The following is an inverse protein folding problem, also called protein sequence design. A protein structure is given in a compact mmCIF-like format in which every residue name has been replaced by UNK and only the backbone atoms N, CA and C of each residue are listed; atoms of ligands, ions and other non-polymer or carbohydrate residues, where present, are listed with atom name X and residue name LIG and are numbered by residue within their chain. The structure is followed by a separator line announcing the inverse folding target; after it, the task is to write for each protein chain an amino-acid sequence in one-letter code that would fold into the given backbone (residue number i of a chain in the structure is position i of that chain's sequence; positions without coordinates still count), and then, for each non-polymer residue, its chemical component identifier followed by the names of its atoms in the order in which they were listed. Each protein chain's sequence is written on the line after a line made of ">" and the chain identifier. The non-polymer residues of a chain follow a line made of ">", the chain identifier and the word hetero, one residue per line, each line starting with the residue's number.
data_IF_734883171853
#
_entry.id   IF_734883171853
#
_cell.length_a   1.000
_cell.length_b   1.000
_cell.length_c   1.000
_cell.angle_alpha   90.00
_cell.angle_beta   90.00
_cell.angle_gamma   90.00
#
_symmetry.space_group_name_H-M   'P 1'
#
loop_
_entity.id
_entity.type
_entity.pdbx_description
1 polymer ?
#
# COMPACT_ATOMS: atom_id res chain seq x y z
N UNK A 1 21.99 11.54 -53.61
CA UNK A 1 21.14 11.11 -53.04
C UNK A 1 20.67 10.79 -51.63
N UNK A 2 20.62 12.14 -51.05
CA UNK A 2 20.61 12.36 -49.69
C UNK A 2 19.42 11.22 -48.62
N UNK A 3 19.61 10.52 -47.78
CA UNK A 3 18.67 9.88 -46.96
C UNK A 3 17.74 11.40 -46.97
N UNK A 4 16.73 11.10 -46.64
CA UNK A 4 15.98 12.55 -45.83
C UNK A 4 15.82 11.73 -44.62
N UNK A 5 16.48 12.23 -43.42
CA UNK A 5 16.10 12.21 -42.25
C UNK A 5 14.79 12.18 -41.98
N UNK A 6 13.77 10.97 -42.07
CA UNK A 6 12.51 10.95 -41.74
C UNK A 6 12.12 11.57 -40.08
N UNK A 7 12.46 12.82 -39.92
CA UNK A 7 12.55 13.25 -38.30
C UNK A 7 11.22 13.29 -38.01
N UNK A 8 10.39 12.79 -36.78
CA UNK A 8 9.39 12.23 -36.67
C UNK A 8 8.80 13.65 -36.01
N UNK A 9 8.33 14.50 -36.46
CA UNK A 9 7.49 15.43 -35.89
C UNK A 9 6.27 15.38 -34.82
N UNK A 10 6.03 15.54 -33.87
CA UNK A 10 4.98 15.41 -32.54
C UNK A 10 4.44 16.63 -32.47
N UNK A 11 3.43 17.23 -32.23
CA UNK A 11 2.89 18.24 -31.29
C UNK A 11 3.31 17.53 -29.73
N UNK A 12 3.35 18.34 -28.70
CA UNK A 12 3.40 18.16 -27.36
C UNK A 12 2.29 17.24 -26.90
N UNK A 13 1.50 17.35 -27.14
CA UNK A 13 0.19 16.61 -26.48
C UNK A 13 0.46 14.76 -27.40
N UNK A 14 0.57 15.18 -29.09
CA UNK A 14 1.06 13.86 -29.65
C UNK A 14 2.20 12.74 -29.15
N UNK A 15 2.82 13.55 -28.62
CA UNK A 15 4.40 12.88 -28.19
C UNK A 15 3.91 12.78 -26.95
N UNK A 16 3.29 13.06 -25.78
CA UNK A 16 2.72 12.61 -24.41
C UNK A 16 1.85 11.50 -24.80
N UNK A 17 0.71 11.28 -25.74
CA UNK A 17 -0.26 10.54 -25.84
C UNK A 17 0.57 9.14 -26.46
N UNK A 18 2.19 9.08 -27.15
CA UNK A 18 2.12 7.73 -27.54
C UNK A 18 3.55 7.40 -26.66
N UNK A 19 3.91 8.61 -25.85
CA UNK A 19 4.80 7.74 -24.64
C UNK A 19 3.84 7.30 -23.86
N UNK A 20 2.70 8.14 -23.67
CA UNK A 20 2.01 7.06 -22.65
C UNK A 20 1.19 6.04 -23.21
N UNK A 21 1.13 5.62 -24.04
CA UNK A 21 0.96 4.26 -24.93
C UNK A 21 2.13 3.24 -24.40
N UNK A 22 3.45 3.34 -24.81
CA UNK A 22 4.78 2.98 -24.78
C UNK A 22 4.96 2.40 -23.68
N UNK A 23 4.29 3.61 -22.49
CA UNK A 23 4.81 3.02 -21.46
C UNK A 23 3.49 1.55 -20.55
N UNK A 24 2.36 2.29 -21.05
CA UNK A 24 1.76 1.14 -20.33
C UNK A 24 1.41 -0.19 -21.40
N UNK A 25 2.02 -0.23 -22.57
CA UNK A 25 2.32 -1.39 -22.95
C UNK A 25 3.67 -1.67 -22.45
N UNK A 26 5.19 -1.09 -22.67
CA UNK A 26 6.23 -1.97 -22.06
C UNK A 26 5.93 -2.19 -20.23
N UNK A 27 4.94 -1.31 -19.73
CA UNK A 27 4.98 -1.77 -17.68
C UNK A 27 3.85 -1.16 -17.57
N UNK A 28 2.49 -2.46 -18.14
CA UNK A 28 1.50 -1.85 -17.79
C UNK A 28 1.05 -1.86 -16.20
N UNK A 29 2.01 -2.29 -15.15
CA UNK A 29 2.43 -2.16 -13.99
C UNK A 29 3.74 -2.60 -12.87
N UNK A 30 4.38 -1.61 -12.50
CA UNK A 30 5.37 -2.18 -11.80
C UNK A 30 5.67 -1.93 -10.02
N UNK A 31 6.74 -2.99 -9.75
CA UNK A 31 6.59 -2.54 -8.32
C UNK A 31 8.03 -2.19 -8.25
N UNK A 32 8.22 -0.95 -7.69
CA UNK A 32 9.39 -0.45 -6.84
C UNK A 32 9.43 -0.48 -5.45
N UNK A 33 11.00 -1.25 -5.31
CA UNK A 33 11.33 -0.66 -3.57
C UNK A 33 12.30 0.25 -3.59
N UNK A 34 12.34 0.71 -2.09
CA UNK A 34 12.86 2.47 -1.82
C UNK A 34 12.34 2.84 -0.32
N UNK A 35 13.39 3.67 0.35
CA UNK A 35 13.27 4.56 1.07
C UNK A 35 12.42 5.34 0.43
N UNK A 36 11.10 5.21 1.80
CA UNK A 36 9.91 6.85 1.11
C UNK A 36 10.63 8.24 1.86
N UNK A 37 10.25 9.30 1.47
CA UNK A 37 10.83 10.52 1.48
C UNK A 37 9.68 11.46 0.81
N UNK A 38 9.50 12.82 1.46
CA UNK A 38 8.86 13.81 1.12
C UNK A 38 7.58 13.78 1.17
N UNK A 39 7.26 12.89 1.93
CA UNK A 39 5.79 12.45 2.35
C UNK A 39 4.37 13.13 2.55
N UNK A 40 3.57 13.51 1.77
CA UNK A 40 2.83 14.52 2.09
C UNK A 40 1.24 13.85 1.72
N UNK A 41 0.01 14.01 2.36
CA UNK A 41 -0.85 14.17 2.41
C UNK A 41 -1.85 15.72 1.44
N UNK A 42 -2.47 16.07 0.70
CA UNK A 42 -2.75 17.19 0.17
C UNK A 42 -4.04 17.34 0.33
N UNK A 43 -5.16 18.19 0.36
CA UNK A 43 -6.11 18.29 0.76
C UNK A 43 -7.02 17.19 1.17
N UNK A 44 -6.64 16.32 2.09
CA UNK A 44 -6.71 15.05 2.86
C UNK A 44 -7.34 13.97 1.51
N UNK A 45 -6.81 14.33 0.56
CA UNK A 45 -7.40 13.42 -0.50
C UNK A 45 -6.02 12.85 -1.37
N UNK A 46 -5.42 14.00 -1.65
CA UNK A 46 -4.39 13.57 -3.08
C UNK A 46 -2.66 13.45 -1.68
N UNK A 47 -2.12 12.30 -2.52
CA UNK A 47 -0.94 11.25 -2.00
C UNK A 47 0.26 11.55 -2.83
N UNK A 48 1.44 12.51 -2.00
CA UNK A 48 2.36 12.60 -3.03
C UNK A 48 3.86 11.93 -2.18
N UNK A 49 4.67 11.22 -2.67
CA UNK A 49 6.00 10.86 -2.25
C UNK A 49 6.80 10.85 -2.90
N UNK A 50 8.23 10.39 -2.28
CA UNK A 50 9.28 10.36 -3.18
C UNK A 50 9.94 8.88 -2.66
N UNK A 51 10.48 7.62 -3.53
CA UNK A 51 11.02 6.42 -3.28
C UNK A 51 12.67 6.98 -3.80
N UNK A 52 12.98 6.65 -3.00
CA UNK A 52 14.83 6.80 -3.31
C UNK A 52 15.50 5.64 -2.94
N UNK A 53 16.52 5.35 -3.81
CA UNK A 53 17.61 4.80 -2.95
C UNK A 53 19.13 5.67 -3.25
N UNK A 54 20.21 4.98 -2.95
CA UNK A 54 21.50 6.00 -3.36
C UNK A 54 21.83 6.53 -4.60
N UNK A 55 21.06 6.50 -5.81
CA UNK A 55 21.31 6.36 -7.34
C UNK A 55 20.27 6.88 -7.90
N UNK A 56 18.79 7.23 -7.23
CA UNK A 56 17.44 7.81 -8.28
C UNK A 56 16.75 7.85 -7.15
N UNK A 57 15.87 8.44 -7.26
CA UNK A 57 14.80 9.31 -6.78
C UNK A 57 13.32 8.94 -7.60
N UNK A 58 12.15 9.16 -7.46
CA UNK A 58 11.11 8.55 -8.55
C UNK A 58 10.13 8.95 -7.79
N UNK A 59 9.23 9.84 -8.26
CA UNK A 59 8.21 10.87 -7.43
C UNK A 59 6.72 9.41 -7.91
N UNK A 60 5.81 9.82 -7.06
CA UNK A 60 4.95 9.14 -6.73
C UNK A 60 3.47 9.95 -6.44
N UNK A 61 2.29 9.27 -7.48
CA UNK A 61 1.18 10.25 -6.91
C UNK A 61 0.28 9.46 -6.69
N UNK A 62 -0.88 9.79 -5.88
CA UNK A 62 -2.20 8.46 -5.64
C UNK A 62 -3.12 9.50 -4.58
N UNK A 63 -3.83 8.16 -4.17
CA UNK A 63 -4.64 8.69 -3.11
C UNK A 63 -4.53 7.96 -1.74
N UNK A 64 -5.24 8.87 -0.76
CA UNK A 64 -5.31 8.55 0.68
C UNK A 64 -6.02 7.06 1.09
N UNK A 65 -6.32 6.58 0.25
CA UNK A 65 -7.29 4.74 -0.07
C UNK A 65 -6.25 4.29 -0.30
N UNK A 66 -5.22 4.03 -0.79
CA UNK A 66 -4.13 3.43 -1.29
C UNK A 66 -2.65 3.35 0.24
N UNK A 67 -3.65 4.12 1.04
CA UNK A 67 -2.15 3.86 2.31
C UNK A 67 -2.87 2.68 3.20
N UNK A 68 -1.91 1.60 3.61
CA UNK A 68 -1.94 0.82 4.42
C UNK A 68 -2.21 1.00 5.72
N UNK A 69 -1.83 2.31 6.22
CA UNK A 69 -2.28 2.96 7.70
C UNK A 69 -1.04 4.01 7.40
N UNK A 70 -0.70 4.72 8.66
CA UNK A 70 0.69 5.70 9.10
C UNK A 70 1.53 5.13 8.19
N UNK A 71 2.25 6.34 7.23
CA UNK A 71 3.43 5.78 7.06
C UNK A 71 4.59 7.04 7.41
N UNK A 72 5.95 7.00 7.56
CA UNK A 72 6.91 8.48 7.91
C UNK A 72 8.05 8.05 7.04
N UNK A 73 8.56 9.17 6.21
CA UNK A 73 9.52 9.47 5.73
C UNK A 73 10.81 8.26 6.61
N UNK A 74 12.08 7.85 5.95
CA UNK A 74 12.50 6.51 5.52
C UNK A 74 12.21 4.72 6.23
N UNK A 75 11.07 4.65 6.33
CA UNK A 75 10.47 3.74 5.61
C UNK A 75 11.03 3.00 4.61
N UNK A 76 11.58 1.73 4.55
CA UNK A 76 10.99 0.83 3.51
C UNK A 76 9.99 0.50 3.07
N UNK A 77 9.88 0.84 1.67
CA UNK A 77 8.51 0.58 0.79
C UNK A 77 8.71 -0.64 -0.44
N UNK A 78 7.44 -1.26 -0.54
CA UNK A 78 7.20 -1.62 -1.68
C UNK A 78 6.09 -1.36 -2.09
N UNK A 79 6.00 -0.73 -3.60
CA UNK A 79 4.83 0.02 -4.30
C UNK A 79 4.73 -0.51 -5.39
N UNK A 80 3.49 -0.63 -5.24
CA UNK A 80 3.05 -1.21 -6.99
C UNK A 80 2.34 0.29 -7.56
N UNK A 81 2.93 0.61 -8.97
CA UNK A 81 2.31 1.42 -9.78
C UNK A 81 2.54 1.64 -11.02
N UNK A 82 1.47 2.29 -11.73
CA UNK A 82 1.43 2.25 -13.28
C UNK A 82 2.82 3.76 -13.46
N UNK A 83 3.55 3.82 -14.16
CA UNK A 83 4.16 4.82 -15.22
C UNK A 83 3.00 5.92 -15.92
N UNK A 84 3.31 6.79 -15.54
CA UNK A 84 2.46 7.77 -16.25
C UNK A 84 3.67 9.55 -16.53
N UNK A 85 3.40 9.74 -17.93
CA UNK A 85 3.47 11.02 -17.71
C UNK A 85 2.25 11.75 -18.19
N UNK A 86 1.93 12.71 -17.17
CA UNK A 86 1.00 13.95 -17.07
C UNK A 86 1.24 14.91 -17.76
N UNK A 87 0.37 15.69 -18.23
CA UNK A 87 0.66 16.63 -19.52
C UNK A 87 1.02 17.83 -18.90
N UNK A 88 0.59 18.20 -17.89
CA UNK A 88 1.38 19.63 -16.46
C UNK A 88 2.30 18.98 -15.92
N UNK A 89 2.19 17.64 -15.00
CA UNK A 89 2.97 17.46 -14.02
C UNK A 89 4.26 16.83 -14.16
N UNK A 90 4.29 16.57 -15.48
CA UNK A 90 5.50 15.94 -15.49
C UNK A 90 5.36 14.00 -15.63
N UNK A 91 6.80 13.07 -15.27
CA UNK A 91 6.47 11.88 -15.03
C UNK A 91 6.60 11.52 -13.78
N UNK A 92 5.19 10.81 -12.91
CA UNK A 92 5.58 9.92 -12.05
C UNK A 92 4.74 8.31 -12.18
N UNK A 93 4.91 7.84 -11.21
CA UNK A 93 4.59 6.21 -10.80
C UNK A 93 2.77 6.91 -10.01
N UNK A 94 1.54 6.21 -10.90
CA UNK A 94 0.53 6.35 -10.30
C UNK A 94 0.36 5.19 -9.40
N UNK A 95 0.29 4.85 -7.94
CA UNK A 95 -0.30 4.02 -6.71
C UNK A 95 -1.21 3.44 -7.07
N UNK A 96 -0.78 2.23 -6.88
CA UNK A 96 -2.06 0.86 -7.11
C UNK A 96 -2.37 0.47 -5.72
N UNK A 97 -0.85 -0.11 -5.59
CA UNK A 97 -0.68 -0.21 -3.41
C UNK A 97 0.47 -0.14 -3.03
N UNK A 98 0.57 0.26 -1.78
CA UNK A 98 1.58 0.53 -0.77
C UNK A 98 1.46 -0.80 0.16
N UNK A 99 2.73 -0.89 0.60
CA UNK A 99 3.07 -2.00 1.39
C UNK A 99 4.36 -1.66 2.03
N UNK A 100 4.92 -1.59 3.50
CA UNK A 100 6.00 -1.88 4.30
C UNK A 100 6.79 -3.16 4.06
N UNK A 101 8.19 -2.82 3.63
CA UNK A 101 9.26 -3.88 3.63
C UNK A 101 10.33 -3.99 4.18
N UNK A 102 10.97 -4.79 4.57
CA UNK A 102 11.55 -5.12 5.39
C UNK A 102 10.89 -5.43 6.93
N UNK A 103 11.69 -6.03 8.11
CA UNK A 103 11.34 -6.18 9.51
C UNK A 103 11.29 -5.12 10.12
N UNK A 104 11.90 -4.11 10.19
CA UNK A 104 12.08 -2.52 10.97
C UNK A 104 10.79 -1.41 10.05
N UNK A 105 10.85 -1.78 9.15
CA UNK A 105 9.22 -0.74 8.41
C UNK A 105 7.70 -1.08 8.91
N UNK A 106 8.18 -2.96 8.93
CA UNK A 106 6.89 -3.45 9.20
C UNK A 106 6.56 -3.31 10.76
N UNK A 107 7.45 -3.61 11.63
CA UNK A 107 7.04 -3.23 12.70
C UNK A 107 7.22 -1.58 12.77
N UNK A 108 7.69 -0.52 12.64
CA UNK A 108 7.11 0.50 12.66
C UNK A 108 6.07 1.05 12.09
N UNK A 109 5.24 0.14 11.25
CA UNK A 109 3.93 0.50 10.34
C UNK A 109 3.09 0.33 11.66
N UNK A 110 2.75 -0.71 12.02
CA UNK A 110 2.38 -2.05 12.92
C UNK A 110 2.43 -0.67 14.48
N UNK A 111 3.69 -0.52 14.72
CA UNK A 111 3.53 0.45 16.13
C UNK A 111 2.57 1.85 15.71
N UNK A 112 2.97 2.66 14.55
CA UNK A 112 2.18 3.77 14.23
C UNK A 112 1.01 3.51 14.72
N UNK A 113 0.42 2.67 13.60
CA UNK A 113 -1.16 2.33 13.42
C UNK A 113 -1.78 2.22 14.88
N UNK A 114 -1.17 1.01 16.22
CA UNK A 114 -1.03 1.37 17.07
C UNK A 114 -1.35 1.92 17.80
N UNK A 115 -0.66 3.40 17.83
CA UNK A 115 -0.27 4.57 18.18
C UNK A 115 -1.67 5.56 18.33
N UNK A 116 -1.83 4.98 16.91
CA UNK A 116 -3.37 6.14 15.89
C UNK A 116 -4.62 5.18 16.72
N UNK A 117 -4.78 4.02 17.02
CA UNK A 117 -6.01 3.94 17.38
C UNK A 117 -6.47 3.57 18.67
N UNK A 118 -4.99 4.08 19.61
CA UNK A 118 -5.30 4.20 20.86
C UNK A 118 -5.40 5.60 20.89
N UNK A 119 -5.13 6.12 20.40
CA UNK A 119 -5.31 7.92 20.42
C UNK A 119 -6.80 7.54 19.83
N UNK A 120 -7.57 7.19 18.99
CA UNK A 120 -8.71 7.00 19.08
C UNK A 120 -10.48 6.08 19.88
N UNK A 121 -9.12 6.04 21.04
CA UNK A 121 -9.87 5.55 22.29
C UNK A 121 -10.69 4.11 21.71
N UNK A 122 -9.91 3.06 20.58
CA UNK A 122 -10.48 2.04 20.62
C UNK A 122 -9.98 0.80 21.20
N UNK A 123 -8.92 0.99 21.97
CA UNK A 123 -8.49 0.12 23.28
C UNK A 123 -8.91 0.37 24.72
N UNK A 124 -10.16 1.11 25.20
CA UNK A 124 -10.40 1.54 26.03
C UNK A 124 -11.51 0.72 26.52
N UNK A 125 -11.04 0.44 27.79
CA UNK A 125 -11.79 -0.63 28.77
C UNK A 125 -13.26 -0.02 28.83
N UNK A 126 -13.80 0.92 28.52
CA UNK A 126 -14.86 1.13 28.85
C UNK A 126 -15.81 0.74 27.22
N UNK A 127 -14.91 0.54 26.04
CA UNK A 127 -15.77 -0.32 24.97
C UNK A 127 -15.63 -1.80 25.07
N UNK A 128 -14.94 -2.23 25.84
CA UNK A 128 -14.43 -3.90 26.15
C UNK A 128 -16.00 -4.04 26.59
N UNK A 129 -16.81 -5.24 25.90
CA UNK A 129 -18.24 -5.75 26.47
C UNK A 129 -17.26 -7.02 27.32
N UNK A 130 -18.09 -7.52 28.59
CA UNK A 130 -18.12 -8.61 29.11
C UNK A 130 -18.63 -9.78 28.57
N UNK A 131 -17.61 -10.68 28.55
CA UNK A 131 -17.96 -12.09 27.46
C UNK A 131 -18.84 -12.80 28.58
N UNK A 132 -20.23 -12.89 27.70
CA UNK A 132 -21.17 -13.97 28.62
C UNK A 132 -20.72 -15.30 28.56
N UNK A 133 -20.99 -15.71 30.27
CA UNK A 133 -20.71 -16.76 30.57
C UNK A 133 -21.73 -18.05 30.64
N UNK A 134 -22.11 -18.94 30.88
CA UNK A 134 -21.95 -19.62 29.48
C UNK A 134 -21.64 -18.82 28.48
N UNK A 135 -20.64 -18.60 27.51
CA UNK A 135 -21.04 -18.34 25.75
C UNK A 135 -21.77 -19.61 25.19
N UNK A 136 -22.93 -19.37 24.41
CA UNK A 136 -23.65 -20.12 23.71
C UNK A 136 -23.48 -20.51 22.26
N UNK A 137 -22.69 -19.14 21.77
CA UNK A 137 -22.15 -19.08 20.74
C UNK A 137 -20.64 -18.75 20.56
N UNK A 138 -19.73 -19.28 19.78
CA UNK A 138 -18.17 -19.04 19.76
C UNK A 138 -18.17 -18.90 18.26
N UNK A 139 -17.48 -17.71 17.68
CA UNK A 139 -17.27 -17.05 16.42
C UNK A 139 -15.98 -17.88 16.22
N UNK A 140 -15.30 -18.42 15.15
CA UNK A 140 -13.54 -18.91 14.91
C UNK A 140 -13.48 -18.03 13.68
N UNK A 141 -12.23 -17.30 13.58
CA UNK A 141 -12.01 -16.73 12.28
C UNK A 141 -10.42 -17.11 12.28
N UNK A 142 -10.33 -18.33 11.36
CA UNK A 142 -8.64 -19.27 11.00
C UNK A 142 -9.39 -19.93 9.99
N UNK A 143 -8.05 -20.10 9.60
CA UNK A 143 -7.55 -21.23 8.32
C UNK A 143 -8.43 -22.69 9.19
N UNK A 144 -9.10 -23.38 8.13
CA UNK A 144 -9.58 -24.86 8.57
C UNK A 144 -8.72 -25.97 8.51
N UNK A 145 -7.49 -25.41 7.52
CA UNK A 145 -6.37 -26.56 7.56
C UNK A 145 -5.58 -26.29 8.67
N UNK A 146 -5.51 -25.64 9.65
CA UNK A 146 -4.42 -24.65 10.34
C UNK A 146 -4.59 -26.09 12.15
N UNK A 147 -3.10 -26.15 12.48
CA UNK A 147 -3.30 -27.28 13.56
C UNK A 147 -4.04 -25.83 14.50
N UNK A 148 -4.21 -25.07 14.34
CA UNK A 148 -5.05 -24.26 15.70
C UNK A 148 -6.66 -24.61 15.49
N UNK A 149 -7.04 -24.54 14.36
CA UNK A 149 -8.23 -25.11 14.41
C UNK A 149 -8.66 -26.17 14.72
N UNK A 150 -7.49 -27.44 14.61
CA UNK A 150 -7.86 -29.04 15.18
C UNK A 150 -7.95 -29.05 16.17
N UNK A 151 -6.75 -28.03 17.27
CA UNK A 151 -6.61 -28.14 18.61
C UNK A 151 -8.17 -27.25 18.95
N UNK A 152 -8.50 -26.29 18.86
CA UNK A 152 -9.80 -25.40 19.56
C UNK A 152 -10.96 -26.44 18.93
N UNK A 153 -11.21 -27.50 17.95
CA UNK A 153 -12.50 -27.97 18.07
C UNK A 153 -11.83 -29.22 18.89
N UNK A 154 -10.64 -29.77 19.01
CA UNK A 154 -10.48 -30.94 19.87
C UNK A 154 -10.84 -30.83 21.78
N UNK A 155 -10.48 -29.12 22.19
CA UNK A 155 -10.44 -28.74 23.33
C UNK A 155 -12.11 -28.62 23.30
N UNK A 156 -12.47 -27.79 22.35
CA UNK A 156 -14.10 -27.57 22.77
C UNK A 156 -15.35 -28.69 23.12
N UNK A 157 -14.69 -29.98 22.21
CA UNK A 157 -15.48 -31.10 21.85
C UNK A 157 -14.73 -32.04 23.42
N UNK A 158 -14.27 -31.66 23.84
CA UNK A 158 -13.45 -32.51 25.00
C UNK A 158 -14.20 -31.83 26.49
N UNK A 159 -14.32 -30.23 26.60
CA UNK A 159 -14.91 -29.48 27.53
C UNK A 159 -16.32 -29.34 27.42
N UNK A 160 -16.89 -29.29 26.62
CA UNK A 160 -18.57 -28.91 26.08
C UNK A 160 -19.00 -29.54 25.17
N UNK A 161 -19.53 -30.73 25.77
CA UNK A 161 -20.16 -31.58 24.93
C UNK A 161 -21.76 -30.96 25.12
N UNK A 162 -22.10 -30.58 24.08
CA UNK A 162 -23.18 -30.56 23.14
C UNK A 162 -24.68 -31.44 23.38
#
# INVERSE_FOLDING_TARGET
>A
MNPENDELIFSVSEFVAVLNQTLEYAYPSVVVSGELANFRVSKGKWLYFDLKDELATVRFFGTVYQLPGPLEDGMLLKVRAVPRLHPQFGFSLNVLSIQPAGEGSIRRAAALLGSKLAAEGLFDESRKRSLPYPPQTIGLVTSSESAAYADFIKIINARWRS
#
